data_IF_357464337941
#
_entry.id   IF_357464337941
#
_cell.length_a   1.000
_cell.length_b   1.000
_cell.length_c   1.000
_cell.angle_alpha   90.00
_cell.angle_beta   90.00
_cell.angle_gamma   90.00
#
_symmetry.space_group_name_H-M   'P 1'
#
loop_
_entity.id
_entity.type
_entity.pdbx_description
1 polymer ?
#
# COMPACT_ATOMS: atom_id res chain seq x y z
N UNK A 1 -1.83 -5.45 -2.70
CA UNK A 1 -2.71 -4.70 -2.67
C UNK A 1 -1.71 -3.81 -1.45
N UNK A 2 -2.03 -2.63 -1.23
CA UNK A 2 -1.81 -1.33 -0.34
C UNK A 2 -3.12 -0.26 -0.24
N UNK A 3 -3.33 -0.71 1.22
CA UNK A 3 -5.03 -0.52 1.79
C UNK A 3 -4.90 0.27 3.16
N UNK A 4 -5.89 0.91 2.67
CA UNK A 4 -6.34 2.49 3.63
C UNK A 4 -8.03 1.66 4.23
N UNK A 5 -7.84 1.59 5.60
CA UNK A 5 -8.93 0.76 6.00
C UNK A 5 -10.45 2.03 5.87
N UNK A 6 -9.96 3.11 6.10
CA UNK A 6 -10.72 4.19 5.89
C UNK A 6 -11.41 4.52 4.73
N UNK A 7 -10.82 3.61 3.30
CA UNK A 7 -11.40 3.93 1.86
C UNK A 7 -13.15 3.99 1.96
N UNK A 8 -13.34 4.78 1.58
CA UNK A 8 -14.82 5.16 1.19
C UNK A 8 -15.20 4.55 0.23
N UNK A 9 -14.84 4.00 -1.12
CA UNK A 9 -14.91 3.28 -1.97
C UNK A 9 -14.71 1.96 -1.91
N UNK A 10 -13.91 1.93 -1.33
CA UNK A 10 -13.45 0.01 -1.13
C UNK A 10 -13.56 -0.15 0.49
N UNK A 11 -14.76 0.37 1.16
CA UNK A 11 -14.43 0.07 2.42
C UNK A 11 -14.47 -1.27 3.19
N UNK A 12 -13.77 -1.87 4.13
CA UNK A 12 -13.97 -3.35 4.56
C UNK A 12 -15.41 -3.92 4.80
N UNK A 13 -15.42 -5.38 4.29
CA UNK A 13 -14.21 -6.26 4.63
C UNK A 13 -13.95 -6.62 3.01
N UNK A 14 -13.27 -5.43 1.94
CA UNK A 14 -13.26 -5.41 0.74
C UNK A 14 -11.72 -6.15 0.97
N UNK A 15 -10.66 -6.09 1.62
CA UNK A 15 -9.80 -7.04 1.97
C UNK A 15 -9.71 -8.27 1.31
N UNK A 16 -10.72 -8.70 2.75
CA UNK A 16 -10.92 -10.27 2.66
C UNK A 16 -11.61 -10.82 1.31
N UNK A 17 -12.19 -10.20 0.87
CA UNK A 17 -12.74 -10.51 -0.70
C UNK A 17 -11.77 -10.52 -2.01
N UNK A 18 -10.87 -9.43 -2.06
CA UNK A 18 -9.76 -9.24 -2.82
C UNK A 18 -8.76 -10.91 -2.78
N UNK A 19 -8.40 -10.96 -1.06
CA UNK A 19 -7.75 -12.34 -0.79
C UNK A 19 -8.44 -13.72 -1.84
N UNK A 20 -9.57 -13.63 -1.45
CA UNK A 20 -10.00 -14.57 -1.63
C UNK A 20 -10.27 -14.75 -3.23
N UNK A 21 -10.62 -13.66 -4.23
CA UNK A 21 -10.52 -13.62 -5.45
C UNK A 21 -9.08 -13.70 -6.03
N UNK A 22 -8.16 -13.03 -5.71
CA UNK A 22 -6.93 -13.42 -5.58
C UNK A 22 -5.98 -14.23 -4.85
N UNK A 23 -6.17 -15.54 -5.20
CA UNK A 23 -5.21 -16.40 -4.36
C UNK A 23 -3.52 -15.73 -4.48
N UNK A 24 -2.76 -16.16 -3.61
CA UNK A 24 -1.23 -15.36 -3.00
C UNK A 24 -1.19 -14.40 -3.56
N UNK A 25 -2.10 -13.03 -3.35
CA UNK A 25 -2.11 -11.91 -3.39
C UNK A 25 -1.39 -11.54 -1.35
N UNK A 26 -0.40 -10.77 -2.13
CA UNK A 26 -0.05 -10.02 -1.01
C UNK A 26 -0.47 -8.71 -0.16
N UNK A 27 -1.56 -8.63 0.79
CA UNK A 27 -2.23 -7.18 0.85
C UNK A 27 -1.55 -6.68 2.04
N UNK A 28 -0.64 -5.33 2.18
CA UNK A 28 -0.30 -4.60 3.20
C UNK A 28 -1.35 -3.61 3.81
N UNK A 29 -1.59 -3.36 5.04
CA UNK A 29 -3.46 -2.80 5.78
C UNK A 29 -2.98 -1.63 5.99
N UNK A 30 -2.50 -0.34 5.97
CA UNK A 30 -2.50 0.74 6.41
C UNK A 30 -2.92 1.12 7.76
N UNK A 31 -2.61 2.53 8.67
CA UNK A 31 -3.30 2.44 9.69
C UNK A 31 -4.71 3.00 9.38
N UNK A 32 -5.54 2.79 10.61
CA UNK A 32 -7.00 2.45 10.07
C UNK A 32 -7.59 4.28 10.00
N UNK A 33 -6.48 5.41 9.87
CA UNK A 33 -7.48 6.49 9.58
C UNK A 33 -7.01 7.29 8.16
N UNK A 34 -6.22 5.81 7.52
CA UNK A 34 -5.57 6.03 6.16
C UNK A 34 -6.89 5.69 4.80
N UNK A 35 -7.21 6.51 3.97
CA UNK A 35 -8.21 6.58 3.16
C UNK A 35 -7.71 5.82 1.77
N UNK A 36 -8.78 6.32 0.36
CA UNK A 36 -8.68 6.05 -0.98
C UNK A 36 -7.30 6.09 -1.60
N UNK A 37 -6.81 7.49 -1.25
CA UNK A 37 -5.52 8.01 -1.37
C UNK A 37 -4.51 7.58 -1.05
N UNK A 38 -4.11 6.46 -1.10
CA UNK A 38 -2.72 5.76 0.16
C UNK A 38 -1.82 6.14 -0.58
N UNK A 39 -1.05 6.89 -1.78
CA UNK A 39 -0.09 7.27 -1.85
C UNK A 39 0.03 8.98 -1.79
N UNK A 40 -1.07 9.79 -1.48
CA UNK A 40 -1.08 11.01 -0.54
C UNK A 40 -1.54 10.96 0.59
N UNK A 41 -1.96 10.04 1.15
CA UNK A 41 -2.30 9.99 3.02
C UNK A 41 -1.09 9.85 3.62
N UNK A 42 -0.46 8.17 3.34
CA UNK A 42 0.87 7.90 3.52
C UNK A 42 1.74 7.35 2.78
N UNK A 43 2.81 7.88 2.11
CA UNK A 43 3.24 7.93 1.16
C UNK A 43 4.92 7.29 1.62
N UNK A 44 5.00 7.34 2.64
CA UNK A 44 6.33 6.57 3.46
C UNK A 44 5.51 5.60 3.42
N UNK A 45 4.65 4.97 4.27
CA UNK A 45 4.17 3.84 4.67
C UNK A 45 3.63 2.95 3.18
N UNK A 46 3.92 2.94 1.98
CA UNK A 46 3.66 2.92 0.64
C UNK A 46 4.43 2.17 0.48
N UNK A 47 5.54 3.14 0.59
CA UNK A 47 7.02 2.86 -0.34
C UNK A 47 7.44 1.66 0.65
N UNK A 48 7.66 1.79 2.14
CA UNK A 48 7.78 0.61 3.05
C UNK A 48 7.07 -0.84 2.53
N UNK A 49 5.44 -0.78 2.23
CA UNK A 49 5.13 -2.25 2.29
C UNK A 49 5.23 -2.31 0.86
N UNK A 50 5.85 -1.46 -0.54
CA UNK A 50 5.87 -1.72 -1.74
C UNK A 50 7.77 -2.32 -1.77
N UNK A 51 8.43 -1.96 -1.38
CA UNK A 51 9.94 -2.45 -1.19
C UNK A 51 9.86 -3.72 -1.25
N UNK A 52 9.68 -4.29 0.20
CA UNK A 52 9.44 -5.94 0.41
C UNK A 52 8.99 -6.39 -0.84
N UNK A 53 7.86 -6.01 -1.18
CA UNK A 53 7.10 -7.11 -2.49
C UNK A 53 7.94 -6.67 -3.81
N UNK A 54 8.89 -5.54 -3.78
CA UNK A 54 9.37 -5.87 -5.12
C UNK A 54 10.87 -6.82 -4.82
N UNK A 55 11.68 -6.60 -3.75
CA UNK A 55 12.57 -7.52 -3.69
C UNK A 55 12.25 -8.83 -3.31
N UNK A 56 11.12 -9.45 -2.79
CA UNK A 56 10.32 -10.59 -2.87
C UNK A 56 10.19 -11.10 -4.46
N UNK A 57 9.74 -10.33 -5.08
CA UNK A 57 9.79 -10.78 -6.80
C UNK A 57 11.31 -10.69 -7.59
N UNK A 58 12.53 -10.45 -6.91
CA UNK A 58 13.56 -10.36 -7.66
C UNK A 58 14.05 -8.79 -7.48
N UNK A 59 13.52 -8.23 -7.84
CA UNK A 59 14.32 -6.72 -7.64
C UNK A 59 14.99 -5.84 -6.88
N UNK A 60 16.14 -5.81 -7.66
CA UNK A 60 17.05 -5.09 -6.53
C UNK A 60 16.39 -3.62 -5.99
N UNK A 61 16.15 -3.53 -4.70
CA UNK A 61 15.70 -1.76 -4.38
C UNK A 61 16.47 -1.28 -3.66
N UNK A 62 17.89 -1.46 -3.89
CA UNK A 62 18.99 -0.53 -2.79
C UNK A 62 19.26 0.93 -4.29
N UNK A 63 18.42 0.54 -5.53
CA UNK A 63 18.80 1.39 -6.28
C UNK A 63 17.70 2.70 -6.57
N UNK A 64 16.88 2.31 -6.17
CA UNK A 64 15.64 3.18 -5.84
C UNK A 64 15.47 4.32 -4.97
N UNK A 65 16.04 5.56 -5.74
CA UNK A 65 15.39 6.82 -4.84
C UNK A 65 13.77 7.15 -4.66
N UNK A 66 13.61 7.43 -3.73
CA UNK A 66 12.17 8.02 -3.21
C UNK A 66 12.25 9.57 -3.22
N UNK A 67 11.23 10.67 -4.15
CA UNK A 67 11.27 11.41 -3.79
C UNK A 67 10.16 11.69 -2.83
N UNK A 68 9.90 12.13 -1.55
CA UNK A 68 8.59 12.27 -0.94
C UNK A 68 8.65 13.74 -0.66
N UNK A 69 7.21 13.86 -1.00
CA UNK A 69 6.84 15.62 -0.50
C UNK A 69 6.76 15.95 0.84
N UNK A 70 7.45 17.13 1.34
CA UNK A 70 7.70 17.03 2.59
C UNK A 70 5.56 17.64 3.63
N UNK A 71 5.13 18.16 2.49
CA UNK A 71 4.04 18.47 2.34
C UNK A 71 2.83 18.05 1.27
N UNK A 72 2.01 17.26 1.79
CA UNK A 72 0.57 16.93 0.60
C UNK A 72 0.11 18.29 0.90
N UNK A 73 -0.58 18.84 0.01
CA UNK A 73 -1.43 20.09 -0.20
C UNK A 73 -2.69 19.73 0.36
#
# INVERSE_FOLDING_TARGET
>A
MIYGPADPVNKPPFQDYYRKLVPGSRIHILQEHVGHYVHLEAPKEVVAGYLPFLEHHGVKTKTISVALPDRLL
#
